data_IF_334829532584
#
_entry.id   IF_334829532584
#
_cell.length_a   1.000
_cell.length_b   1.000
_cell.length_c   1.000
_cell.angle_alpha   90.00
_cell.angle_beta   90.00
_cell.angle_gamma   90.00
#
_symmetry.space_group_name_H-M   'P 1'
#
loop_
_entity.id
_entity.type
_entity.pdbx_description
1 polymer ?
#
# COMPACT_ATOMS: atom_id res chain seq x y z
N UNK A 1 -7.80 -1.37 2.19
CA UNK A 1 -8.54 -0.53 1.46
C UNK A 1 -7.40 0.52 1.07
N UNK A 2 -7.17 1.03 -0.30
CA UNK A 2 -6.33 1.71 -0.50
C UNK A 2 -6.41 3.23 -0.30
N UNK A 3 -5.05 4.25 -0.33
CA UNK A 3 -5.12 5.10 -0.22
C UNK A 3 -4.61 6.21 -1.70
N UNK A 4 -5.12 7.18 -1.88
CA UNK A 4 -4.45 7.88 -2.86
C UNK A 4 -2.96 7.47 -3.72
N UNK A 5 -2.97 7.28 -4.70
CA UNK A 5 -1.27 6.93 -5.32
C UNK A 5 -0.50 7.89 -4.90
N UNK A 6 0.89 7.79 -4.42
CA UNK A 6 1.85 8.73 -4.29
C UNK A 6 2.86 8.70 -5.17
N UNK A 7 3.88 9.80 -5.49
CA UNK A 7 5.08 9.42 -5.68
C UNK A 7 6.57 9.41 -5.38
N UNK A 8 7.16 8.22 -5.85
CA UNK A 8 8.41 7.92 -4.67
C UNK A 8 9.45 9.52 -4.64
N UNK A 9 9.68 9.50 -5.86
CA UNK A 9 10.01 11.11 -5.28
C UNK A 9 9.42 12.32 -4.40
N UNK A 10 8.19 12.11 -4.33
CA UNK A 10 7.52 13.31 -3.23
C UNK A 10 7.51 12.41 -1.96
N UNK A 11 7.43 11.00 -1.89
CA UNK A 11 7.49 10.58 -0.48
C UNK A 11 9.14 10.52 0.37
N UNK A 12 9.78 9.81 -0.55
CA UNK A 12 11.57 10.36 -0.22
C UNK A 12 11.81 11.39 0.82
N UNK A 13 11.21 12.35 0.33
CA UNK A 13 11.38 14.00 0.90
C UNK A 13 10.63 14.20 1.94
N UNK A 14 9.56 13.59 2.34
CA UNK A 14 8.57 13.55 3.49
C UNK A 14 9.22 13.05 4.86
N UNK A 15 9.16 13.54 5.94
CA UNK A 15 9.52 13.18 7.14
C UNK A 15 7.96 12.52 7.80
N UNK A 16 7.60 11.44 8.56
CA UNK A 16 7.11 10.38 9.14
C UNK A 16 5.74 11.76 9.66
N UNK A 17 6.42 12.63 10.59
CA UNK A 17 5.36 13.71 11.50
C UNK A 17 5.03 14.92 10.65
N UNK A 18 5.55 14.86 9.57
CA UNK A 18 4.92 15.39 8.19
C UNK A 18 4.29 15.22 7.31
N UNK A 19 4.07 13.78 7.23
CA UNK A 19 3.74 13.08 5.82
C UNK A 19 2.57 13.11 5.54
N UNK A 20 1.94 13.06 4.52
CA UNK A 20 0.70 13.12 3.55
C UNK A 20 0.14 12.04 3.76
N UNK A 21 1.08 10.51 4.20
CA UNK A 21 -0.12 9.50 5.23
C UNK A 21 -0.41 9.86 5.82
N UNK A 22 0.65 10.29 7.37
CA UNK A 22 0.59 10.63 8.83
C UNK A 22 -1.09 11.35 8.80
N UNK A 23 -1.16 12.51 8.04
CA UNK A 23 -2.15 13.67 7.95
C UNK A 23 -3.33 13.05 7.78
N UNK A 24 -3.36 12.18 6.65
CA UNK A 24 -4.48 10.94 6.74
C UNK A 24 -5.20 10.47 7.53
N UNK A 25 -4.40 9.65 8.34
CA UNK A 25 -4.64 9.08 9.49
C UNK A 25 -5.70 9.54 10.20
N UNK A 26 -4.75 10.88 10.46
CA UNK A 26 -5.09 11.52 11.95
C UNK A 26 -6.59 12.51 11.81
N UNK A 27 -6.48 12.70 10.84
CA UNK A 27 -7.95 13.76 10.10
C UNK A 27 -8.81 12.37 9.83
N UNK A 28 -8.97 11.08 9.06
CA UNK A 28 -9.59 10.51 8.57
C UNK A 28 -10.31 10.05 10.05
N UNK A 29 -11.87 10.08 9.34
CA UNK A 29 -12.90 9.00 9.98
C UNK A 29 -13.48 8.27 9.42
N UNK A 30 -13.55 6.90 9.47
CA UNK A 30 -14.11 6.46 8.16
C UNK A 30 -15.06 5.38 8.96
N UNK A 31 -16.30 5.41 8.02
CA UNK A 31 -17.29 4.60 9.13
C UNK A 31 -17.73 3.81 7.96
N UNK A 32 -17.27 2.14 8.44
CA UNK A 32 -17.54 1.09 7.36
C UNK A 32 -19.02 0.56 7.69
N UNK A 33 -19.57 -0.17 6.69
CA UNK A 33 -20.37 -0.83 6.86
C UNK A 33 -19.78 -2.01 5.94
N UNK A 34 -20.63 -3.38 7.00
CA UNK A 34 -20.11 -5.05 7.09
C UNK A 34 -21.50 -5.58 6.35
N UNK A 35 -21.10 -5.85 5.34
CA UNK A 35 -22.11 -6.52 4.59
C UNK A 35 -21.36 -8.36 4.94
N UNK A 36 -22.37 -9.45 4.72
CA UNK A 36 -21.96 -10.64 5.17
C UNK A 36 -23.01 -11.77 4.32
N UNK A 37 -21.95 -12.59 3.32
CA UNK A 37 -22.52 -13.00 2.54
C UNK A 37 -23.34 -14.04 3.15
N UNK A 38 -24.67 -13.96 2.70
CA UNK A 38 -25.48 -15.52 3.33
C UNK A 38 -26.59 -15.81 2.19
N UNK A 39 -25.59 -16.84 1.67
CA UNK A 39 -26.40 -17.64 0.15
C UNK A 39 -26.34 -16.90 -0.86
N UNK A 40 -27.19 -16.55 -1.04
CA UNK A 40 -26.99 -15.12 -2.88
C UNK A 40 -27.34 -14.33 -2.25
N UNK A 41 -27.59 -13.74 -1.54
CA UNK A 41 -27.74 -12.46 -0.94
C UNK A 41 -26.70 -11.85 -0.26
N UNK A 42 -26.28 -10.34 0.27
CA UNK A 42 -25.58 -10.02 1.22
C UNK A 42 -26.64 -9.11 2.16
N UNK A 43 -26.21 -9.70 3.55
CA UNK A 43 -26.85 -8.88 4.58
C UNK A 43 -26.05 -8.11 5.71
N UNK A 44 -26.68 -7.19 5.98
CA UNK A 44 -25.41 -5.71 6.71
C UNK A 44 -25.62 -6.86 8.25
N UNK A 45 -23.90 -6.62 8.21
CA UNK A 45 -23.97 -7.20 10.04
C UNK A 45 -23.97 -6.22 10.59
N UNK A 46 -23.55 -4.95 10.64
CA UNK A 46 -23.25 -4.02 11.59
C UNK A 46 -22.71 -2.65 10.77
N UNK A 47 -22.43 -1.71 11.67
CA UNK A 47 -21.56 -0.46 10.89
C UNK A 47 -20.81 -0.31 11.76
N UNK A 48 -19.43 0.58 11.63
CA UNK A 48 -18.41 1.18 12.93
C UNK A 48 -18.32 2.35 12.61
N UNK A 49 -18.35 3.55 13.26
CA UNK A 49 -17.42 4.65 13.10
C UNK A 49 -15.75 4.44 13.59
N UNK A 50 -14.84 4.55 12.81
CA UNK A 50 -13.27 3.90 12.93
C UNK A 50 -12.03 5.48 12.50
N UNK A 51 -11.26 5.01 13.93
CA UNK A 51 -10.23 6.09 13.52
C UNK A 51 -9.31 5.26 13.60
N UNK A 52 -7.73 5.61 13.34
CA UNK A 52 -6.77 5.12 13.26
C UNK A 52 -6.08 5.23 14.77
N UNK A 53 -6.05 4.23 15.41
CA UNK A 53 -5.30 4.62 17.17
C UNK A 53 -3.70 5.34 17.28
N UNK A 54 -3.84 6.55 18.04
CA UNK A 54 -2.18 6.75 18.14
C UNK A 54 -1.38 5.89 18.15
N UNK A 55 -1.25 4.52 19.01
CA UNK A 55 -0.25 4.02 19.02
C UNK A 55 -0.13 2.71 17.63
N UNK A 56 -1.09 2.72 17.43
CA UNK A 56 -0.85 1.75 15.74
C UNK A 56 -0.63 2.80 14.53
N UNK A 57 -0.75 4.12 14.86
CA UNK A 57 -0.33 4.92 14.18
C UNK A 57 1.22 5.49 14.09
N UNK A 58 1.09 5.97 15.23
CA UNK A 58 2.71 6.58 15.58
C UNK A 58 4.04 5.73 15.68
N UNK A 59 3.49 4.35 16.39
CA UNK A 59 4.73 3.34 16.33
C UNK A 59 4.29 2.53 15.62
N UNK A 60 3.39 1.57 15.06
CA UNK A 60 3.57 0.07 13.75
C UNK A 60 3.62 0.93 12.64
N UNK A 61 2.95 1.69 12.16
CA UNK A 61 2.64 2.30 10.80
C UNK A 61 4.14 3.47 10.18
N UNK A 62 4.15 3.69 11.79
CA UNK A 62 5.73 4.65 11.40
C UNK A 62 6.68 3.93 10.77
N UNK A 63 6.91 2.95 12.01
CA UNK A 63 7.84 1.67 11.57
C UNK A 63 7.81 1.63 10.10
N UNK A 64 6.34 0.78 9.58
CA UNK A 64 6.38 0.32 8.15
C UNK A 64 6.60 1.62 7.13
N UNK A 65 6.33 2.47 7.35
CA UNK A 65 5.97 3.26 6.66
C UNK A 65 7.44 4.07 6.07
N UNK A 66 8.23 3.93 7.29
CA UNK A 66 9.78 4.49 7.54
C UNK A 66 10.93 3.04 6.93
N UNK A 67 10.27 1.84 6.99
CA UNK A 67 10.89 1.03 6.08
C UNK A 67 10.69 0.80 4.67
N UNK A 68 9.37 1.32 4.29
CA UNK A 68 9.25 2.00 2.75
C UNK A 68 9.81 2.69 2.68
N UNK A 69 9.85 3.56 3.11
CA UNK A 69 10.84 5.44 2.80
C UNK A 69 12.37 4.54 1.91
N UNK A 70 12.94 3.81 3.39
CA UNK A 70 14.29 3.25 3.28
C UNK A 70 14.95 2.66 1.71
N UNK A 71 13.72 1.28 1.27
CA UNK A 71 14.12 0.44 0.67
C UNK A 71 13.33 1.49 -0.58
N UNK A 72 12.56 2.58 -1.07
CA UNK A 72 12.32 3.17 -2.00
C UNK A 72 13.60 4.50 -2.36
N UNK A 73 14.30 5.34 -0.83
CA UNK A 73 15.13 5.59 -1.22
C UNK A 73 16.60 4.97 -1.57
N UNK A 74 17.11 4.12 -0.89
CA UNK A 74 18.35 3.36 -0.98
C UNK A 74 18.24 2.35 -1.96
N UNK A 75 17.18 1.67 -2.40
CA UNK A 75 17.16 1.31 -3.75
C UNK A 75 16.35 0.08 -3.77
N UNK A 76 14.79 0.03 -4.47
CA UNK A 76 14.28 -0.90 -4.88
C UNK A 76 14.90 -2.18 -5.77
N UNK A 77 15.07 -3.03 -5.25
CA UNK A 77 15.49 -4.23 -6.26
C UNK A 77 14.35 -5.22 -6.99
N UNK A 78 14.74 -5.40 -8.01
CA UNK A 78 13.88 -5.98 -9.18
C UNK A 78 14.59 -6.96 -9.37
N UNK A 79 13.49 -8.50 -9.48
CA UNK A 79 13.73 -9.74 -10.14
C UNK A 79 12.99 -9.81 -11.02
N UNK A 80 13.32 -10.12 -12.38
CA UNK A 80 12.66 -10.40 -13.57
C UNK A 80 11.52 -12.05 -13.17
N UNK A 81 10.69 -12.02 -13.74
CA UNK A 81 9.98 -13.30 -13.69
C UNK A 81 9.53 -13.34 -15.33
N UNK A 82 9.76 -14.93 -15.13
CA UNK A 82 8.89 -15.59 -17.08
C UNK A 82 8.03 -16.20 -16.66
N UNK A 83 6.44 -16.36 -16.71
CA UNK A 83 6.26 -17.73 -16.91
C UNK A 83 6.27 -18.42 -18.08
N UNK A 84 5.52 -19.30 -17.63
CA UNK A 84 5.59 -20.28 -18.79
C UNK A 84 5.03 -20.03 -20.21
N UNK A 85 4.16 -19.03 -20.01
CA UNK A 85 3.34 -18.67 -21.37
C UNK A 85 4.31 -17.30 -21.79
N UNK A 86 5.86 -16.74 -21.30
CA UNK A 86 6.25 -16.05 -21.88
C UNK A 86 5.94 -14.89 -21.23
N UNK A 87 5.11 -14.56 -20.06
CA UNK A 87 4.97 -13.03 -19.38
C UNK A 87 6.07 -12.71 -19.03
N UNK A 88 6.11 -11.56 -19.10
CA UNK A 88 7.40 -11.16 -17.74
C UNK A 88 6.84 -10.10 -17.13
N UNK A 89 7.16 -10.73 -15.37
CA UNK A 89 6.68 -9.61 -14.53
C UNK A 89 7.96 -9.24 -13.57
N UNK A 90 7.85 -8.40 -12.91
CA UNK A 90 8.97 -7.96 -11.95
C UNK A 90 8.35 -7.97 -10.19
N UNK A 91 8.92 -9.13 -9.46
CA UNK A 91 8.98 -8.76 -7.91
C UNK A 91 9.71 -7.58 -7.31
N UNK A 92 9.47 -6.98 -6.63
CA UNK A 92 10.48 -6.25 -5.73
C UNK A 92 10.82 -6.69 -4.33
N UNK A 93 11.89 -6.01 -3.54
CA UNK A 93 11.69 -6.53 -2.21
C UNK A 93 11.10 -5.03 -1.02
N UNK A 94 9.94 -4.26 -2.08
CA UNK A 94 8.88 -3.89 -0.43
C UNK A 94 8.36 -4.99 0.15
N UNK A 95 8.37 -4.51 1.63
CA UNK A 95 7.18 -5.83 2.30
C UNK A 95 6.31 -5.84 1.64
N UNK A 96 5.79 -7.03 1.77
CA UNK A 96 4.39 -7.35 1.34
C UNK A 96 3.20 -6.93 2.25
N UNK A 97 1.90 -7.70 2.00
CA UNK A 97 1.22 -7.76 3.47
C UNK A 97 0.99 -8.54 4.29
N UNK A 98 1.67 -9.45 4.19
CA UNK A 98 2.22 -10.78 4.97
C UNK A 98 3.65 -10.43 6.11
N UNK A 99 4.13 -9.76 5.48
CA UNK A 99 5.39 -8.82 6.32
C UNK A 99 5.24 -7.71 7.26
N UNK A 100 4.10 -7.54 7.19
CA UNK A 100 3.36 -6.10 7.90
C UNK A 100 1.80 -6.33 8.83
N UNK A 101 1.71 -5.31 9.45
CA UNK A 101 0.98 -5.57 10.67
C UNK A 101 -0.47 -4.73 10.20
N UNK A 102 -0.04 -3.39 9.94
CA UNK A 102 -1.11 -2.48 9.47
C UNK A 102 -1.30 -1.60 8.35
N UNK A 103 -0.48 -1.34 7.78
CA UNK A 103 -0.07 -1.09 6.40
C UNK A 103 1.09 -1.95 5.39
N UNK A 104 0.37 -1.93 4.08
CA UNK A 104 1.61 -2.14 2.92
C UNK A 104 1.49 -1.24 1.50
N UNK A 105 2.54 -1.06 1.15
CA UNK A 105 2.35 -1.02 -0.28
C UNK A 105 1.97 -1.82 -1.58
N UNK A 106 1.40 -1.48 -2.04
CA UNK A 106 0.88 -2.12 -3.35
C UNK A 106 0.87 -1.40 -4.52
N UNK A 107 0.71 -1.78 -5.99
CA UNK A 107 0.58 -0.93 -7.20
C UNK A 107 -1.06 -0.72 -6.92
N UNK A 108 -0.86 0.84 -7.57
CA UNK A 108 -2.30 1.55 -7.51
C UNK A 108 -2.76 1.29 -9.38
N UNK A 109 -2.15 1.38 -10.21
CA UNK A 109 -2.02 1.23 -11.49
C UNK A 109 -2.66 -0.02 -12.04
N UNK A 110 -3.75 0.38 -12.91
CA UNK A 110 -4.04 -1.23 -13.29
C UNK A 110 -3.19 -2.44 -14.24
N UNK A 111 -1.85 -1.88 -14.55
CA UNK A 111 -1.35 -2.36 -15.71
C UNK A 111 0.29 -1.89 -14.84
N UNK A 112 1.13 -3.21 -15.16
CA UNK A 112 2.05 -2.82 -14.50
C UNK A 112 3.38 -2.07 -15.55
N UNK A 113 3.88 -1.22 -15.14
CA UNK A 113 4.96 -0.37 -16.15
C UNK A 113 6.13 -0.10 -15.33
N UNK A 114 7.18 0.06 -16.15
CA UNK A 114 8.65 -0.26 -15.49
C UNK A 114 9.60 0.53 -16.73
N UNK A 115 10.70 1.18 -15.75
CA UNK A 115 11.94 1.67 -17.05
C UNK A 115 13.49 1.79 -16.13
N UNK A 116 14.09 0.49 -16.76
CA UNK A 116 15.31 0.42 -16.27
C UNK A 116 16.51 1.53 -16.55
N UNK A 117 17.55 1.65 -16.01
CA UNK A 117 18.87 1.86 -16.37
C UNK A 117 19.37 2.08 -18.21
N UNK A 118 19.23 0.52 -18.17
CA UNK A 118 20.06 0.41 -19.38
C UNK A 118 18.77 0.43 -20.31
N UNK A 119 17.86 1.45 -20.57
CA UNK A 119 16.43 2.15 -21.49
C UNK A 119 15.50 0.44 -21.88
N UNK A 120 15.53 -0.03 -20.85
CA UNK A 120 14.80 -1.46 -21.00
C UNK A 120 13.29 -0.87 -20.55
N UNK A 121 11.69 -0.96 -21.27
CA UNK A 121 10.46 -0.44 -20.52
C UNK A 121 9.96 -1.17 -21.12
N UNK A 122 8.69 -1.91 -20.17
CA UNK A 122 8.12 -2.64 -19.73
C UNK A 122 6.32 -1.61 -19.76
N UNK A 123 5.20 -1.88 -20.21
CA UNK A 123 3.79 -1.26 -20.21
C UNK A 123 4.16 -0.11 -20.60
N UNK A 124 3.28 0.72 -20.16
CA UNK A 124 2.92 2.18 -20.12
C UNK A 124 3.54 3.16 -19.30
N UNK A 125 4.86 3.41 -19.29
CA UNK A 125 5.40 3.90 -18.25
C UNK A 125 5.12 5.58 -17.69
N UNK A 126 5.02 6.31 -18.85
CA UNK A 126 3.85 7.51 -19.18
C UNK A 126 2.69 7.54 -18.34
N UNK A 127 2.09 6.57 -18.24
CA UNK A 127 0.54 6.37 -17.87
C UNK A 127 0.73 5.74 -16.56
N UNK A 128 1.40 4.54 -16.28
CA UNK A 128 1.32 3.75 -14.93
C UNK A 128 2.66 3.48 -14.24
N UNK A 129 3.58 4.79 -14.29
CA UNK A 129 4.45 4.33 -13.74
C UNK A 129 5.15 5.35 -13.22
N UNK A 130 6.30 6.09 -11.98
CA UNK A 130 6.33 7.28 -11.51
C UNK A 130 8.10 6.51 -11.33
N UNK A 131 8.98 7.53 -11.03
CA UNK A 131 10.68 7.64 -11.50
C UNK A 131 10.90 7.36 -9.84
N UNK A 132 11.59 6.52 -9.76
CA UNK A 132 12.57 6.06 -8.27
C UNK A 132 13.69 7.12 -8.24
N UNK A 133 14.25 7.04 -7.19
CA UNK A 133 15.16 7.89 -6.76
C UNK A 133 16.43 8.24 -7.30
N UNK A 134 16.59 6.50 -7.97
CA UNK A 134 18.01 6.30 -8.72
C UNK A 134 17.55 6.32 -10.44
N UNK A 135 16.86 6.88 -10.27
CA UNK A 135 16.58 6.77 -12.14
C UNK A 135 15.66 5.96 -12.60
N UNK A 136 15.28 5.23 -12.06
CA UNK A 136 14.52 4.01 -12.63
C UNK A 136 12.78 4.43 -12.52
N UNK A 137 12.24 3.56 -13.02
CA UNK A 137 10.59 3.51 -12.78
C UNK A 137 9.90 2.56 -12.63
N UNK A 138 9.03 2.85 -11.70
CA UNK A 138 8.43 1.46 -11.17
C UNK A 138 6.64 1.80 -11.01
N UNK A 139 6.13 0.86 -11.76
CA UNK A 139 4.66 1.13 -11.27
C UNK A 139 4.04 1.66 -10.07
N UNK A 140 2.91 2.73 -10.24
CA UNK A 140 2.63 4.05 -9.58
C UNK A 140 2.15 2.67 -8.29
N UNK A 141 2.49 3.28 -6.63
CA UNK A 141 1.72 2.83 -5.52
C UNK A 141 1.09 3.18 -4.91
N UNK A 142 0.07 2.62 -4.11
CA UNK A 142 -0.63 3.69 -2.97
C UNK A 142 0.00 2.79 -1.83
N UNK A 143 -0.01 3.00 -0.88
CA UNK A 143 -0.45 2.71 0.96
C UNK A 143 -1.73 2.19 1.21
N UNK A 144 -1.99 0.84 2.09
CA UNK A 144 -3.09 0.53 1.83
C UNK A 144 -3.47 -0.08 2.97
N UNK A 145 -4.41 -0.14 3.50
CA UNK A 145 -4.53 -0.81 5.20
C UNK A 145 -4.68 -2.37 4.93
N UNK A 146 -4.25 -3.71 5.43
CA UNK A 146 -4.16 -4.33 5.90
C UNK A 146 -5.69 -5.04 6.28
N UNK A 147 -6.27 -5.80 5.37
CA UNK A 147 -7.48 -6.13 5.59
C UNK A 147 -7.61 -7.00 6.50
N UNK A 148 -7.09 -8.05 7.44
CA UNK A 148 -7.17 -8.70 8.44
C UNK A 148 -6.83 -7.52 9.55
N UNK A 149 -6.03 -6.49 9.75
CA UNK A 149 -6.02 -5.63 10.46
C UNK A 149 -7.49 -4.65 10.70
N UNK A 150 -8.46 -4.48 9.79
CA UNK A 150 -9.41 -3.92 9.50
C UNK A 150 -10.23 -4.60 10.22
N UNK A 151 -10.55 -5.84 10.04
CA UNK A 151 -11.38 -7.21 10.07
C UNK A 151 -10.81 -7.14 11.78
N UNK A 152 -10.03 -7.38 12.84
CA UNK A 152 -9.73 -7.37 13.58
C UNK A 152 -9.86 -6.09 15.04
N UNK A 153 -10.63 -4.95 14.22
CA UNK A 153 -11.24 -3.63 14.72
C UNK A 153 -12.67 -4.03 14.64
N UNK A 154 -13.34 -4.91 14.26
CA UNK A 154 -14.46 -5.61 14.37
C UNK A 154 -15.03 -6.80 15.35
N UNK A 155 -13.95 -7.36 15.59
CA UNK A 155 -13.79 -8.72 16.62
C UNK A 155 -13.26 -8.57 17.42
N UNK A 156 -13.43 -7.41 18.45
CA UNK A 156 -13.69 -7.31 19.79
C UNK A 156 -14.80 -6.68 20.76
N UNK A 157 -16.31 -6.95 19.93
CA UNK A 157 -17.20 -5.75 20.58
C UNK A 157 -18.32 -7.22 20.96
N UNK A 158 -17.76 -8.44 21.18
CA UNK A 158 -19.17 -8.95 21.81
C UNK A 158 -18.42 -9.63 23.19
N UNK A 159 -17.55 -8.79 23.80
CA UNK A 159 -17.66 -9.03 25.49
C UNK A 159 -18.25 -7.66 25.72
N UNK A 160 -19.86 -7.98 25.90
CA UNK A 160 -20.69 -7.21 26.59
C UNK A 160 -21.48 -7.52 27.17
#
# INVERSE_FOLDING_TARGET
>A
MSFPPFKFMDLVKEDFDDSTLKDYFDESRLFFFVWEKDGDVYRVKGCQLWHMSYEDLNITVRKEWEEYKHIIQYGVMFKKKTDSQGKVSFENNLPNKSETERIHIRPHAQKAAYRFNNGEEYGNVDRDANMLPNGRYMTTQSSWINNDYILSQFKNKNEK
#
